data_IF_971985067606
#
_entry.id   IF_971985067606
#
_cell.length_a   1.000
_cell.length_b   1.000
_cell.length_c   1.000
_cell.angle_alpha   90.00
_cell.angle_beta   90.00
_cell.angle_gamma   90.00
#
_symmetry.space_group_name_H-M   'P 1'
#
loop_
_entity.id
_entity.type
_entity.pdbx_description
1 polymer ?
#
# COMPACT_ATOMS: atom_id res chain seq x y z
N UNK A 1 9.26 12.72 -7.99
CA UNK A 1 8.74 12.86 -6.44
C UNK A 1 8.79 11.85 -5.57
N UNK A 2 8.04 11.97 -4.70
CA UNK A 2 8.36 10.84 -3.56
C UNK A 2 7.40 10.22 -3.12
N UNK A 3 7.19 8.77 -3.51
CA UNK A 3 5.86 7.97 -3.26
C UNK A 3 6.33 6.90 -2.26
N UNK A 4 5.29 7.10 -1.17
CA UNK A 4 6.00 5.88 -0.31
C UNK A 4 4.16 5.18 0.10
N UNK A 5 4.72 3.00 -0.48
CA UNK A 5 3.49 2.08 -0.50
C UNK A 5 3.75 1.57 0.40
N UNK A 6 2.64 1.87 1.48
CA UNK A 6 2.28 1.40 3.02
C UNK A 6 1.78 0.08 2.45
N UNK A 7 2.43 -0.75 2.75
CA UNK A 7 1.61 -2.40 2.58
C UNK A 7 1.06 -3.02 3.71
N UNK A 8 0.46 -3.79 3.37
CA UNK A 8 -0.34 -4.04 4.79
C UNK A 8 0.49 -5.01 6.00
N UNK A 9 -0.67 -4.87 7.34
CA UNK A 9 -0.16 -5.47 8.28
C UNK A 9 0.62 -7.08 8.56
N UNK A 10 0.02 -7.86 7.55
CA UNK A 10 0.68 -9.47 7.39
C UNK A 10 1.64 -10.29 6.68
N UNK A 11 1.65 -9.19 5.66
CA UNK A 11 3.39 -9.93 5.10
C UNK A 11 4.59 -8.92 4.53
N UNK A 12 5.26 -9.52 4.62
CA UNK A 12 6.70 -8.82 4.18
C UNK A 12 6.72 -7.91 2.67
N UNK A 13 7.80 -7.08 2.67
CA UNK A 13 8.38 -6.72 0.92
C UNK A 13 9.90 -6.96 1.19
N UNK A 14 10.51 -7.48 0.54
CA UNK A 14 10.22 -8.43 -0.78
C UNK A 14 8.74 -9.82 -0.21
N UNK A 15 8.29 -9.79 -1.15
CA UNK A 15 7.09 -10.74 -0.89
C UNK A 15 7.47 -12.22 -0.81
N UNK A 16 8.07 -12.26 0.44
CA UNK A 16 8.81 -13.75 0.56
C UNK A 16 7.95 -14.68 1.11
N UNK A 17 6.57 -14.44 1.87
CA UNK A 17 5.18 -15.36 1.92
C UNK A 17 4.31 -14.94 1.25
N UNK A 18 4.58 -14.82 -0.40
CA UNK A 18 3.73 -14.09 -1.13
C UNK A 18 2.87 -13.16 -1.27
N UNK A 19 1.33 -13.21 -1.62
CA UNK A 19 0.36 -11.88 -1.71
C UNK A 19 0.56 -11.38 -3.05
N UNK A 20 -0.57 -11.21 -3.77
CA UNK A 20 -0.59 -10.62 -5.58
C UNK A 20 -0.25 -9.56 -5.03
N UNK A 21 -0.93 -8.73 -4.37
CA UNK A 21 -0.42 -6.84 -4.20
C UNK A 21 0.89 -6.77 -3.54
N UNK A 22 1.11 -7.35 -2.88
CA UNK A 22 2.86 -7.28 -2.34
C UNK A 22 3.39 -7.19 -3.42
N UNK A 23 3.65 -8.71 -4.30
CA UNK A 23 4.16 -8.60 -5.15
C UNK A 23 4.03 -7.66 -6.47
N UNK A 24 2.73 -7.54 -6.99
CA UNK A 24 2.55 -6.45 -7.80
C UNK A 24 3.15 -4.87 -7.41
N UNK A 25 2.92 -4.52 -5.91
CA UNK A 25 3.36 -2.86 -5.71
C UNK A 25 5.02 -3.37 -5.43
N UNK A 26 5.43 -4.17 -5.20
CA UNK A 26 6.88 -4.53 -5.54
C UNK A 26 7.58 -4.15 -6.43
N UNK A 27 7.23 -4.59 -7.59
CA UNK A 27 7.30 -4.61 -9.21
C UNK A 27 7.33 -3.31 -9.30
N UNK A 28 5.80 -2.54 -8.89
CA UNK A 28 5.73 -1.12 -9.28
C UNK A 28 6.90 -0.27 -9.04
N UNK A 29 6.86 -0.44 -7.71
CA UNK A 29 8.10 0.02 -7.05
C UNK A 29 9.00 0.57 -7.79
N UNK A 30 9.87 -0.58 -7.73
CA UNK A 30 10.98 -0.58 -9.00
C UNK A 30 10.74 -0.12 -10.02
N UNK A 31 9.47 -0.35 -10.49
CA UNK A 31 9.52 0.60 -12.01
C UNK A 31 9.38 2.02 -12.03
N UNK A 32 8.59 2.87 -10.85
CA UNK A 32 8.64 4.08 -10.44
C UNK A 32 9.95 4.32 -10.21
N UNK A 33 10.83 3.90 -8.96
CA UNK A 33 12.23 4.27 -9.26
C UNK A 33 13.25 4.41 -10.77
N UNK A 34 12.94 3.74 -11.38
CA UNK A 34 13.47 3.41 -12.49
C UNK A 34 13.11 4.41 -13.31
N UNK A 35 11.85 4.99 -13.24
CA UNK A 35 10.99 6.43 -13.82
C UNK A 35 11.78 7.77 -12.85
N UNK A 36 12.72 7.41 -12.04
CA UNK A 36 13.54 8.82 -11.20
C UNK A 36 12.82 9.37 -10.22
N UNK A 37 11.42 8.41 -10.16
CA UNK A 37 11.16 8.91 -8.15
C UNK A 37 11.74 7.69 -7.16
N UNK A 38 11.43 8.97 -6.00
CA UNK A 38 11.92 8.67 -4.97
C UNK A 38 11.11 7.35 -4.35
N UNK A 39 11.04 6.19 -4.09
CA UNK A 39 10.23 5.27 -3.62
C UNK A 39 10.49 4.84 -2.44
N UNK A 40 9.80 4.65 -1.62
CA UNK A 40 9.57 4.24 -0.26
C UNK A 40 8.72 2.66 0.16
N UNK A 41 8.83 1.74 0.42
CA UNK A 41 8.20 0.98 0.60
C UNK A 41 7.96 0.92 2.22
N UNK A 42 7.00 0.27 2.70
CA UNK A 42 6.73 0.22 4.50
C UNK A 42 6.09 -0.95 4.47
N UNK A 43 6.12 -1.74 5.14
CA UNK A 43 5.78 -3.50 4.94
C UNK A 43 6.40 -3.59 6.78
N UNK A 44 5.71 -5.29 6.53
CA UNK A 44 5.70 -5.71 8.05
C UNK A 44 7.24 -6.16 8.37
N UNK A 45 7.66 -6.33 9.27
CA UNK A 45 8.76 -6.80 9.85
C UNK A 45 8.47 -8.26 9.92
N UNK A 46 9.02 -9.37 9.52
CA UNK A 46 9.19 -10.51 9.80
C UNK A 46 10.24 -11.01 9.04
N UNK A 47 10.61 -12.58 9.09
CA UNK A 47 11.41 -13.82 8.53
C UNK A 47 12.78 -13.18 8.17
N UNK A 48 13.44 -12.08 9.42
CA UNK A 48 14.69 -12.07 8.92
C UNK A 48 15.26 -10.93 9.10
N UNK A 49 14.34 -10.36 7.72
CA UNK A 49 14.03 -8.97 7.18
C UNK A 49 15.34 -8.02 8.19
N UNK A 50 15.74 -6.82 7.50
CA UNK A 50 16.33 -5.89 8.57
C UNK A 50 15.17 -4.78 8.75
N UNK A 51 15.24 -4.09 9.93
CA UNK A 51 14.46 -3.19 9.72
C UNK A 51 14.22 -2.08 8.89
N UNK A 52 15.67 -1.79 8.03
CA UNK A 52 15.69 -1.06 7.07
C UNK A 52 16.45 -1.51 6.00
N UNK A 53 16.04 -1.20 4.54
CA UNK A 53 17.12 -1.81 3.64
C UNK A 53 17.12 -0.73 2.58
N UNK A 54 17.80 -1.05 1.37
CA UNK A 54 17.65 -0.42 0.20
C UNK A 54 17.78 -1.46 -0.55
N UNK A 55 16.80 -1.71 -1.83
CA UNK A 55 16.76 -2.77 -2.60
C UNK A 55 16.96 -2.28 -3.46
N UNK A 56 18.16 -2.00 -4.71
CA UNK A 56 18.22 -1.38 -6.19
C UNK A 56 18.11 0.04 -5.65
N UNK A 57 17.46 1.15 -6.11
CA UNK A 57 16.68 2.00 -5.66
C UNK A 57 16.13 2.66 -5.05
N UNK A 58 14.55 1.52 -4.25
CA UNK A 58 13.69 1.42 -3.42
C UNK A 58 14.71 1.02 -1.94
N UNK A 59 13.89 2.08 -1.28
CA UNK A 59 13.95 2.25 -0.03
C UNK A 59 13.04 1.45 0.61
N UNK A 60 13.53 0.33 1.78
CA UNK A 60 12.95 -0.36 2.36
C UNK A 60 12.34 -0.26 4.15
N UNK A 61 11.48 0.38 4.68
CA UNK A 61 11.18 0.28 5.93
C UNK A 61 10.33 -0.91 6.37
N UNK A 62 10.69 -1.52 7.65
CA UNK A 62 9.88 -3.12 8.32
C UNK A 62 9.22 -2.54 9.89
N UNK A 63 8.15 -2.54 9.82
CA UNK A 63 7.64 -2.22 11.15
C UNK A 63 6.62 -3.66 11.56
N UNK A 64 7.10 -3.47 12.89
CA UNK A 64 6.25 -4.94 13.41
C UNK A 64 4.67 -4.69 13.14
N UNK A 65 4.57 -6.14 12.25
CA UNK A 65 3.14 -6.60 12.10
C UNK A 65 1.98 -7.59 13.32
N UNK A 66 1.31 -8.26 12.44
CA UNK A 66 0.65 -9.61 13.05
C UNK A 66 1.01 -10.55 12.17
N UNK A 67 0.49 -12.28 12.47
CA UNK A 67 0.47 -13.14 11.94
C UNK A 67 -1.00 -12.55 11.58
N UNK A 68 -1.07 -13.11 10.42
CA UNK A 68 -3.06 -13.55 9.83
C UNK A 68 -3.93 -14.24 10.53
N UNK A 69 -4.81 -14.19 10.47
CA UNK A 69 -5.57 -14.61 11.28
C UNK A 69 -7.14 -14.70 10.34
N UNK A 70 -7.76 -16.32 10.63
CA UNK A 70 -9.07 -16.89 9.69
C UNK A 70 -10.01 -15.69 10.13
N UNK A 71 -10.30 -14.82 11.19
CA UNK A 71 -11.19 -13.93 11.44
C UNK A 71 -10.95 -12.65 11.26
N UNK A 72 -12.21 -12.59 10.04
CA UNK A 72 -11.55 -11.03 9.75
C UNK A 72 -12.02 -9.94 10.55
N UNK A 73 -12.62 -9.67 11.91
CA UNK A 73 -12.40 -8.91 12.71
C UNK A 73 -11.43 -8.53 13.83
N UNK A 74 -10.78 -9.71 13.85
CA UNK A 74 -9.52 -10.01 14.37
C UNK A 74 -8.52 -9.38 13.78
N UNK A 75 -8.46 -9.58 11.99
CA UNK A 75 -7.45 -9.28 11.19
C UNK A 75 -7.48 -7.64 11.32
N UNK A 76 -9.00 -6.80 10.97
CA UNK A 76 -8.95 -5.89 11.09
C UNK A 76 -8.65 -4.91 12.72
N UNK A 77 -8.54 -5.76 13.73
CA UNK A 77 -7.94 -4.86 15.05
C UNK A 77 -6.36 -5.23 14.80
N UNK A 78 -6.32 -6.49 14.63
CA UNK A 78 -4.59 -6.48 14.46
C UNK A 78 -3.78 -5.33 13.24
N UNK A 79 -4.50 -5.49 12.48
CA UNK A 79 -3.61 -4.21 11.74
C UNK A 79 -3.82 -2.70 12.29
N UNK A 80 -4.79 -2.44 13.49
CA UNK A 80 -4.63 -1.13 13.52
C UNK A 80 -3.50 -0.51 14.64
N UNK A 81 -2.82 -1.49 15.34
CA UNK A 81 -1.63 -0.92 15.79
C UNK A 81 -0.27 -0.85 14.67
N UNK A 82 -0.13 -1.59 13.70
CA UNK A 82 0.84 -1.49 12.74
C UNK A 82 0.43 -0.03 12.00
N UNK A 83 -0.85 0.06 11.54
CA UNK A 83 -0.94 1.29 10.92
C UNK A 83 -0.47 2.33 12.14
N UNK A 84 -0.18 2.34 13.16
CA UNK A 84 -0.46 3.56 14.24
C UNK A 84 1.33 3.57 14.44
N UNK A 85 1.78 1.98 14.52
CA UNK A 85 3.42 2.38 13.69
C UNK A 85 3.77 2.48 12.81
N UNK A 86 3.45 2.52 11.63
CA UNK A 86 4.03 2.91 10.46
C UNK A 86 3.17 4.61 10.07
N UNK A 87 2.90 4.99 10.84
CA UNK A 87 2.56 6.35 10.17
C UNK A 87 3.63 7.02 11.75
N UNK A 88 4.51 6.39 12.54
CA UNK A 88 6.25 6.95 13.10
C UNK A 88 6.82 6.54 12.17
N UNK A 89 6.81 6.21 11.41
CA UNK A 89 8.03 5.59 10.39
C UNK A 89 7.87 6.38 9.34
N UNK A 90 7.05 6.64 8.73
CA UNK A 90 6.66 6.99 7.25
C UNK A 90 7.07 8.70 7.13
N UNK A 91 7.78 8.03 5.98
CA UNK A 91 8.70 9.76 5.24
C UNK A 91 7.72 10.50 4.76
N UNK A 92 8.35 11.81 4.89
CA UNK A 92 7.53 12.82 3.74
C UNK A 92 7.28 12.00 2.28
N UNK A 93 5.88 11.92 1.78
CA UNK A 93 5.91 11.82 0.47
C UNK A 93 4.71 12.74 0.06
N UNK A 94 5.21 12.76 -1.44
CA UNK A 94 3.88 13.93 -2.48
C UNK A 94 2.59 12.40 -2.63
N UNK A 95 3.14 11.35 -2.78
CA UNK A 95 1.87 10.02 -3.10
C UNK A 95 2.34 9.37 -2.02
N UNK A 96 1.08 8.87 -1.44
CA UNK A 96 1.06 7.45 -0.47
C UNK A 96 0.12 6.55 -0.79
N UNK A 97 0.33 5.70 -1.45
CA UNK A 97 -0.65 4.28 -1.58
C UNK A 97 -0.44 3.20 -0.40
N UNK A 98 -1.62 3.01 -0.85
CA UNK A 98 -2.14 2.34 0.93
C UNK A 98 -3.22 0.69 0.24
N UNK A 99 -2.89 -0.07 0.97
CA UNK A 99 -4.56 -0.59 0.59
C UNK A 99 -4.33 -1.27 2.01
N UNK A 100 -4.22 -1.11 2.98
CA UNK A 100 -4.63 -1.31 4.46
C UNK A 100 -5.84 -0.33 4.74
N UNK A 101 -6.33 -1.29 5.83
CA UNK A 101 -8.12 -0.90 5.99
C UNK A 101 -7.89 0.41 6.71
N UNK A 102 -7.11 0.40 7.69
CA UNK A 102 -6.59 1.70 8.63
C UNK A 102 -6.11 2.63 8.31
N UNK A 103 -5.38 2.54 7.41
CA UNK A 103 -4.54 4.33 6.67
C UNK A 103 -5.32 5.14 6.74
N UNK A 104 -6.15 4.89 5.50
CA UNK A 104 -7.26 6.60 5.16
C UNK A 104 -7.57 7.29 6.53
N UNK A 105 -7.92 6.51 7.82
CA UNK A 105 -8.47 7.43 8.88
C UNK A 105 -7.57 7.78 9.42
N UNK A 106 -6.12 7.06 9.99
CA UNK A 106 -5.16 7.68 10.68
C UNK A 106 -3.92 8.15 10.28
N UNK A 107 -3.91 8.08 9.09
CA UNK A 107 -2.63 8.89 7.91
C UNK A 107 -2.89 10.17 7.89
N UNK A 108 -1.91 11.32 8.18
CA UNK A 108 -2.97 12.74 8.40
C UNK A 108 -2.24 13.21 6.67
N UNK A 109 -2.88 13.83 6.30
CA UNK A 109 -3.32 14.32 4.49
C UNK A 109 -1.80 14.74 4.19
N UNK A 110 -1.61 16.35 5.03
CA UNK A 110 -0.57 16.65 5.62
C UNK A 110 1.20 16.52 4.87
N UNK A 111 1.79 14.69 5.77
CA UNK A 111 2.64 14.48 5.87
C UNK A 111 2.98 13.64 4.19
N UNK A 112 1.84 13.33 4.29
CA UNK A 112 1.94 12.25 3.17
C UNK A 112 1.37 12.40 2.03
N UNK A 113 1.19 13.36 1.55
CA UNK A 113 0.73 14.08 0.04
C UNK A 113 -0.57 13.52 -0.43
N UNK A 114 -1.23 13.30 -1.48
CA UNK A 114 -2.19 12.74 -2.18
C UNK A 114 -2.19 11.00 -1.76
N UNK A 115 -3.34 10.47 -0.81
CA UNK A 115 -3.64 9.68 -0.50
C UNK A 115 -4.60 8.74 -1.70
N UNK A 116 -3.65 7.52 -2.01
CA UNK A 116 -4.55 6.66 -2.89
C UNK A 116 -4.49 4.82 -2.23
N UNK A 117 -5.50 4.82 -2.08
CA UNK A 117 -6.66 3.91 -1.57
C UNK A 117 -6.44 2.91 -2.72
N UNK A 118 -5.64 1.47 -2.57
CA UNK A 118 -5.78 0.67 -3.31
C UNK A 118 -6.88 -0.79 -2.73
N UNK A 119 -8.03 -1.09 -3.69
CA UNK A 119 -8.96 -1.57 -2.98
C UNK A 119 -8.77 -3.42 -3.53
N UNK A 120 -8.12 -4.21 -3.07
CA UNK A 120 -8.17 -5.49 -3.93
C UNK A 120 -9.64 -6.21 -4.01
N UNK A 121 -10.65 -5.82 -3.53
CA UNK A 121 -11.83 -6.63 -3.31
C UNK A 121 -12.72 -4.96 -3.34
N UNK A 122 -14.42 -5.07 -3.85
CA UNK A 122 -14.94 -4.20 -3.84
C UNK A 122 -15.84 -4.61 -2.28
N UNK A 123 -15.51 -2.88 -1.50
CA UNK A 123 -15.83 -2.55 0.17
C UNK A 123 -17.07 -2.66 0.19
N UNK A 124 -18.05 -3.78 0.23
CA UNK A 124 -19.50 -3.47 0.82
C UNK A 124 -19.95 -2.33 1.89
N UNK A 125 -20.12 -1.73 1.55
CA UNK A 125 -19.78 0.25 2.15
C UNK A 125 -19.24 0.35 2.85
N UNK A 126 -17.96 0.54 2.87
CA UNK A 126 -16.57 0.90 3.63
C UNK A 126 -16.16 2.36 3.21
N UNK A 127 -16.77 2.65 2.01
CA UNK A 127 -16.56 3.86 1.21
C UNK A 127 -16.49 5.08 1.68
N UNK A 128 -17.74 5.08 2.90
CA UNK A 128 -18.31 5.98 3.50
C UNK A 128 -17.30 6.47 4.64
N UNK A 129 -16.21 5.31 5.32
CA UNK A 129 -15.38 5.91 6.20
C UNK A 129 -14.26 6.41 5.27
N UNK A 130 -13.99 6.04 4.29
CA UNK A 130 -12.43 6.78 2.91
C UNK A 130 -13.01 7.86 2.24
N UNK A 131 -14.08 8.75 2.70
CA UNK A 131 -14.26 9.67 2.10
C UNK A 131 -12.98 10.88 2.18
N UNK A 132 -11.38 10.83 3.02
CA UNK A 132 -10.74 10.98 3.16
C UNK A 132 -9.51 10.79 2.29
N UNK A 133 -9.55 9.22 1.07
CA UNK A 133 -8.62 9.51 0.55
C UNK A 133 -9.14 9.91 -1.12
N UNK A 134 -8.26 10.56 -1.55
CA UNK A 134 -7.64 11.18 -2.80
C UNK A 134 -8.21 10.60 -3.89
N UNK A 135 -8.43 8.90 -3.81
CA UNK A 135 -8.65 8.00 -5.01
C UNK A 135 -8.82 6.95 -4.66
N UNK A 136 -9.76 5.73 -5.42
CA UNK A 136 -10.01 4.29 -5.37
C UNK A 136 -9.36 3.31 -6.36
N UNK A 137 -8.52 3.14 -6.19
CA UNK A 137 -7.99 1.89 -7.33
C UNK A 137 -8.28 0.48 -7.23
N UNK A 138 -9.27 0.17 -8.08
CA UNK A 138 -9.26 -1.25 -7.59
C UNK A 138 -8.95 -1.79 -8.73
N UNK A 139 -7.90 -2.43 -8.83
CA UNK A 139 -7.12 -3.72 -9.49
C UNK A 139 -8.02 -5.22 -9.23
N UNK A 140 -8.12 -5.67 -10.69
CA UNK A 140 -8.94 -6.98 -11.42
C UNK A 140 -7.51 -8.05 -10.86
N UNK A 141 -7.90 -9.09 -10.50
CA UNK A 141 -6.35 -9.91 -10.49
C UNK A 141 -5.82 -10.28 -11.98
N UNK A 142 -7.30 -10.12 -12.66
CA UNK A 142 -6.22 -10.45 -14.07
C UNK A 142 -5.93 -9.36 -14.89
N UNK A 143 -5.38 -8.26 -13.95
CA UNK A 143 -4.28 -7.55 -15.02
C UNK A 143 -2.94 -7.61 -14.84
N UNK A 144 -2.61 -8.61 -13.93
CA UNK A 144 -0.79 -9.12 -13.17
C UNK A 144 -1.08 -9.83 -14.26
N UNK A 145 -1.59 -10.30 -15.04
CA UNK A 145 -0.98 -10.76 -16.27
C UNK A 145 -1.12 -11.08 -18.00
N UNK A 146 -2.07 -9.68 -18.36
CA UNK A 146 -2.28 -8.98 -19.40
C UNK A 146 -2.23 -7.44 -19.53
N UNK A 147 -0.88 -7.53 -20.48
CA UNK A 147 -0.47 -6.04 -21.33
C UNK A 147 -2.33 -5.82 -22.00
N UNK A 148 -3.18 -4.37 -21.67
CA UNK A 148 -3.76 -4.21 -21.83
C UNK A 148 -5.14 -3.66 -21.09
N UNK A 149 -5.25 -2.26 -20.86
CA UNK A 149 -5.65 -1.82 -20.01
C UNK A 149 -7.17 -1.02 -20.30
N UNK A 150 -8.56 -1.84 -19.91
CA UNK A 150 -9.72 -0.72 -20.54
C UNK A 150 -10.54 -1.06 -19.41
N UNK A 151 -11.45 0.00 -19.01
CA UNK A 151 -12.44 0.21 -18.41
C UNK A 151 -12.52 -0.17 -16.89
N UNK A 152 -13.87 0.36 -16.35
CA UNK A 152 -15.14 1.21 -16.21
C UNK A 152 -15.17 2.04 -15.28
N UNK A 153 -15.91 2.98 -15.53
CA UNK A 153 -16.41 3.99 -15.03
C UNK A 153 -16.39 5.72 -13.90
N UNK A 154 -17.23 6.58 -14.39
CA UNK A 154 -17.18 8.16 -14.14
C UNK A 154 -17.18 8.58 -12.51
N UNK A 155 -16.85 6.96 -11.93
CA UNK A 155 -16.77 7.44 -10.41
C UNK A 155 -15.47 7.01 -9.55
N UNK A 156 -14.61 6.52 -10.67
CA UNK A 156 -13.41 5.86 -10.51
C UNK A 156 -12.50 6.77 -11.41
N UNK A 157 -12.06 7.90 -10.69
CA UNK A 157 -10.40 8.19 -11.57
C UNK A 157 -9.51 7.74 -11.23
N UNK A 158 -9.11 6.92 -12.50
CA UNK A 158 -7.28 6.42 -12.69
C UNK A 158 -6.55 7.17 -12.87
N UNK A 159 -5.60 7.30 -11.60
CA UNK A 159 -4.03 7.91 -11.72
C UNK A 159 -3.33 7.59 -13.22
N UNK A 160 -3.63 8.60 -13.93
CA UNK A 160 -2.27 9.03 -14.64
C UNK A 160 -0.93 9.48 -14.13
N UNK A 161 -0.39 8.70 -13.30
CA UNK A 161 1.16 9.69 -13.08
C UNK A 161 1.69 10.10 -14.27
N UNK A 162 1.76 11.38 -13.77
CA UNK A 162 2.72 12.01 -14.06
C UNK A 162 4.31 11.45 -15.15
#
# INVERSE_FOLDING_TARGET
>A
MRITILQGAFLPVPALRGGAIEKAWESLGQEFSRNGHEVTHVSRLCDGLPKSEKIGKVSHFRVKGADAVRNPWILKLLELPYVLRARKVLPLADVLVTHSFWAPLFLPRKRNGKLYLHVGRYPKGQFRLYRKAFMHILLPASLYDQKGISYVDDSFRIAKFP
#
